data_IF_317028507072
#
_entry.id   IF_317028507072
#
_cell.length_a   1.000
_cell.length_b   1.000
_cell.length_c   1.000
_cell.angle_alpha   90.00
_cell.angle_beta   90.00
_cell.angle_gamma   90.00
#
_symmetry.space_group_name_H-M   'P 1'
#
loop_
_entity.id
_entity.type
_entity.pdbx_description
1 polymer ?
#
# COMPACT_ATOMS: atom_id res chain seq x y z
N UNK A 1 -13.62 4.55 -13.45
CA UNK A 1 -13.19 5.73 -14.83
C UNK A 1 -14.14 6.91 -15.32
N UNK A 2 -14.12 7.93 -14.72
CA UNK A 2 -15.47 8.54 -15.21
C UNK A 2 -15.09 9.34 -16.30
N UNK A 3 -15.41 10.41 -17.56
CA UNK A 3 -15.38 10.70 -18.53
C UNK A 3 -16.04 12.00 -18.65
N UNK A 4 -17.35 12.07 -19.36
CA UNK A 4 -18.15 12.61 -19.56
C UNK A 4 -18.98 13.17 -18.53
N UNK A 5 -19.14 12.51 -17.18
CA UNK A 5 -20.17 12.85 -16.11
C UNK A 5 -19.21 13.93 -15.33
N UNK A 6 -17.91 13.79 -15.53
CA UNK A 6 -16.88 15.06 -14.77
C UNK A 6 -16.30 16.26 -15.54
N UNK A 7 -16.29 16.11 -17.62
CA UNK A 7 -15.92 16.53 -17.73
C UNK A 7 -16.85 17.76 -18.62
N UNK A 8 -17.62 17.08 -18.73
CA UNK A 8 -18.90 18.31 -19.21
C UNK A 8 -20.83 18.06 -18.73
N UNK A 9 -20.16 16.98 -17.48
CA UNK A 9 -21.93 16.53 -16.44
C UNK A 9 -22.36 17.57 -15.73
N UNK A 10 -23.77 17.72 -16.06
CA UNK A 10 -24.45 18.45 -14.61
C UNK A 10 -24.03 18.54 -13.09
N UNK A 11 -24.05 17.57 -13.17
CA UNK A 11 -23.39 17.37 -11.60
C UNK A 11 -22.01 16.52 -11.53
N UNK A 12 -21.18 16.66 -11.26
CA UNK A 12 -19.88 16.05 -11.56
C UNK A 12 -19.80 15.64 -9.72
N UNK A 13 -20.03 16.18 -9.21
CA UNK A 13 -19.45 16.25 -7.32
C UNK A 13 -20.55 14.80 -7.37
N UNK A 14 -22.13 14.70 -7.72
CA UNK A 14 -23.01 13.72 -7.01
C UNK A 14 -22.01 12.64 -8.26
N UNK A 15 -21.50 12.70 -9.55
CA UNK A 15 -21.11 11.30 -10.03
C UNK A 15 -20.20 10.36 -9.46
N UNK A 16 -19.14 11.01 -8.83
CA UNK A 16 -17.96 10.86 -7.93
C UNK A 16 -18.33 10.07 -6.84
N UNK A 17 -19.25 11.35 -6.15
CA UNK A 17 -19.49 10.52 -4.75
C UNK A 17 -20.83 9.04 -5.41
N UNK A 18 -21.13 8.76 -6.13
CA UNK A 18 -21.89 7.76 -6.69
C UNK A 18 -20.51 6.76 -6.73
N UNK A 19 -20.04 6.59 -7.71
CA UNK A 19 -18.64 5.71 -7.80
C UNK A 19 -18.26 5.40 -6.95
N UNK A 20 -18.00 6.07 -5.50
CA UNK A 20 -17.50 6.24 -4.38
C UNK A 20 -18.06 4.58 -3.63
N UNK A 21 -19.14 4.86 -3.50
CA UNK A 21 -20.53 4.62 -2.68
C UNK A 21 -20.47 3.06 -3.30
N UNK A 22 -20.47 2.91 -4.79
CA UNK A 22 -20.71 1.74 -5.59
C UNK A 22 -19.10 0.93 -5.53
N UNK A 23 -17.95 1.48 -5.46
CA UNK A 23 -16.86 0.72 -4.95
C UNK A 23 -16.61 0.47 -3.87
N UNK A 24 -17.19 1.34 -2.98
CA UNK A 24 -16.96 0.75 -1.54
C UNK A 24 -17.82 -0.32 -1.51
N UNK A 25 -19.10 -0.07 -1.72
CA UNK A 25 -20.09 -1.71 -1.51
C UNK A 25 -19.46 -2.96 -2.05
N UNK A 26 -19.29 -2.51 -3.60
CA UNK A 26 -18.13 -3.46 -4.05
C UNK A 26 -16.94 -4.59 -3.44
N UNK A 27 -16.14 -3.83 -2.97
CA UNK A 27 -15.35 -3.85 -1.80
C UNK A 27 -15.25 -4.43 -0.43
N UNK A 28 -16.51 -5.21 -0.29
CA UNK A 28 -16.57 -5.60 1.11
C UNK A 28 -16.81 -7.05 0.41
N UNK A 29 -16.95 -7.71 -0.89
CA UNK A 29 -17.88 -8.85 -1.31
C UNK A 29 -16.71 -9.72 -2.30
N UNK A 30 -15.18 -9.07 -2.21
CA UNK A 30 -14.64 -9.74 -2.93
C UNK A 30 -13.31 -10.96 -2.43
N UNK A 31 -13.37 -11.83 -3.16
CA UNK A 31 -12.54 -12.90 -2.92
C UNK A 31 -11.96 -12.91 -4.06
N UNK A 32 -10.57 -12.77 -4.25
CA UNK A 32 -9.96 -13.25 -5.42
C UNK A 32 -8.73 -14.14 -5.50
N UNK A 33 -7.99 -14.61 -6.38
CA UNK A 33 -7.03 -15.68 -6.48
C UNK A 33 -5.89 -14.73 -6.66
N UNK A 34 -4.33 -14.93 -6.07
CA UNK A 34 -3.28 -13.94 -6.26
C UNK A 34 -2.77 -14.50 -8.01
N UNK A 35 -2.76 -13.35 -8.58
CA UNK A 35 -2.41 -13.53 -10.31
C UNK A 35 -1.19 -12.93 -10.55
N UNK A 36 -0.52 -13.28 -9.48
CA UNK A 36 1.20 -12.85 -9.91
C UNK A 36 2.19 -14.20 -9.76
N UNK A 37 1.51 -15.26 -8.95
CA UNK A 37 2.47 -16.03 -8.35
C UNK A 37 3.70 -17.02 -9.76
N UNK A 38 3.57 -16.66 -10.97
CA UNK A 38 4.03 -17.53 -12.06
C UNK A 38 5.32 -16.57 -12.71
N UNK A 39 5.24 -15.32 -12.12
CA UNK A 39 6.63 -14.93 -12.98
C UNK A 39 7.30 -14.06 -12.16
N UNK A 40 7.02 -14.09 -10.72
CA UNK A 40 7.69 -13.46 -9.64
C UNK A 40 7.48 -14.09 -8.39
N UNK A 41 7.96 -15.53 -8.12
CA UNK A 41 7.19 -16.41 -7.21
C UNK A 41 7.71 -15.94 -6.04
N UNK A 42 8.85 -15.48 -5.36
CA UNK A 42 9.88 -15.11 -4.27
C UNK A 42 9.00 -13.78 -3.60
N UNK A 43 9.08 -12.49 -4.41
CA UNK A 43 8.45 -11.47 -3.93
C UNK A 43 6.60 -11.29 -4.10
N UNK A 44 6.07 -12.29 -4.82
CA UNK A 44 4.74 -12.97 -4.71
C UNK A 44 4.43 -13.91 -3.78
N UNK A 45 5.27 -14.70 -3.12
CA UNK A 45 5.35 -14.92 -1.88
C UNK A 45 5.36 -14.22 -0.47
N UNK A 46 6.66 -13.72 -0.61
CA UNK A 46 6.51 -12.34 0.33
C UNK A 46 5.84 -11.47 0.17
N UNK A 47 4.84 -11.06 -0.57
CA UNK A 47 4.07 -9.85 -0.70
C UNK A 47 2.76 -10.45 0.03
N UNK A 48 2.00 -11.95 -0.90
CA UNK A 48 1.36 -12.58 0.13
C UNK A 48 1.14 -13.04 1.75
N UNK A 49 2.52 -13.26 1.93
CA UNK A 49 2.61 -13.74 3.78
C UNK A 49 2.91 -12.20 4.28
N UNK A 50 3.09 -11.14 3.65
CA UNK A 50 2.50 -9.91 4.46
C UNK A 50 1.05 -9.84 4.63
N UNK A 51 0.11 -9.50 3.34
CA UNK A 51 -1.13 -9.82 3.64
C UNK A 51 -1.98 -10.42 4.82
N UNK A 52 -1.43 -11.62 4.50
CA UNK A 52 -1.92 -12.93 4.91
C UNK A 52 -1.58 -12.33 6.92
N UNK A 53 -0.45 -11.93 6.98
CA UNK A 53 0.03 -11.67 8.50
C UNK A 53 -0.45 -10.43 8.70
N UNK A 54 -1.10 -9.27 8.22
CA UNK A 54 -1.78 -7.99 8.38
C UNK A 54 -3.47 -8.24 8.67
N UNK A 55 -3.70 -9.25 7.64
CA UNK A 55 -5.10 -9.93 8.33
C UNK A 55 -5.25 -10.80 9.95
N UNK A 56 -4.16 -11.97 9.51
CA UNK A 56 -3.90 -12.75 10.77
C UNK A 56 -4.05 -11.91 11.88
N UNK A 57 -2.68 -10.93 12.34
CA UNK A 57 -2.70 -9.75 13.53
C UNK A 57 -4.14 -8.69 13.18
N UNK A 58 -4.92 -8.76 12.80
CA UNK A 58 -5.87 -7.33 12.86
C UNK A 58 -4.74 -6.26 12.51
N UNK A 59 -3.63 -5.71 11.66
CA UNK A 59 -3.24 -4.27 11.49
C UNK A 59 -4.10 -3.80 10.67
N UNK A 60 -3.75 -2.79 10.78
CA UNK A 60 -4.69 -1.71 10.17
C UNK A 60 -3.63 -0.96 9.22
N UNK A 61 -2.79 -1.24 9.11
CA UNK A 61 -1.61 -0.57 8.06
C UNK A 61 -0.61 -1.88 7.44
N UNK A 62 -0.70 -1.82 6.16
CA UNK A 62 0.62 -2.35 5.55
C UNK A 62 1.75 -0.90 5.16
N UNK A 63 2.85 -0.69 5.17
CA UNK A 63 3.66 -0.19 4.91
C UNK A 63 4.46 -0.54 3.87
N UNK A 64 4.94 -0.72 2.31
CA UNK A 64 5.25 -0.66 1.75
C UNK A 64 6.74 -0.13 1.13
N UNK A 65 8.07 -0.26 1.19
CA UNK A 65 8.84 0.57 1.03
C UNK A 65 9.25 0.10 -0.45
N UNK A 66 9.14 1.14 -1.50
CA UNK A 66 9.68 0.19 -2.77
C UNK A 66 10.47 1.64 -3.24
N UNK A 67 11.02 1.04 -4.58
CA UNK A 67 11.52 2.03 -5.18
C UNK A 67 10.96 2.10 -6.67
N UNK A 68 10.68 0.98 -7.43
CA UNK A 68 9.55 0.89 -8.41
C UNK A 68 8.53 0.71 -8.69
N UNK A 69 7.69 0.63 -7.64
CA UNK A 69 6.65 0.23 -7.01
C UNK A 69 5.83 -1.02 -7.18
N UNK A 70 6.71 -1.98 -7.56
CA UNK A 70 6.20 -3.40 -7.82
C UNK A 70 5.90 -4.24 -6.54
N UNK A 71 6.51 -3.98 -5.43
CA UNK A 71 6.17 -4.52 -3.97
C UNK A 71 5.02 -4.06 -3.51
N UNK A 72 4.66 -2.81 -4.03
CA UNK A 72 3.06 -2.48 -3.63
C UNK A 72 2.03 -2.28 -4.45
N UNK A 73 2.73 -2.75 -6.08
CA UNK A 73 1.50 -3.53 -6.85
C UNK A 73 0.89 -5.01 -5.96
N UNK A 74 2.10 -5.67 -5.59
CA UNK A 74 1.87 -7.07 -5.48
C UNK A 74 1.33 -7.25 -4.38
N UNK A 75 1.42 -6.26 -3.42
CA UNK A 75 0.51 -6.25 -2.27
C UNK A 75 -1.12 -5.94 -2.59
N UNK A 76 -0.72 -4.78 -3.21
CA UNK A 76 -2.18 -4.55 -3.68
C UNK A 76 -3.45 -6.03 -4.60
N UNK A 77 -2.24 -6.82 -5.31
CA UNK A 77 -2.82 -7.68 -5.85
C UNK A 77 -3.75 -8.69 -5.18
N UNK A 78 -2.80 -8.94 -3.77
CA UNK A 78 -3.03 -9.71 -3.02
C UNK A 78 -4.12 -9.65 -1.67
N UNK A 79 -5.02 -8.43 -2.17
CA UNK A 79 -6.28 -7.56 -1.69
C UNK A 79 -5.87 -7.73 -0.07
N UNK A 80 -5.24 -6.92 0.18
CA UNK A 80 -4.96 -7.02 2.00
C UNK A 80 -6.01 -6.30 2.68
N UNK A 81 -6.35 -7.20 3.94
CA UNK A 81 -7.65 -6.47 4.65
C UNK A 81 -7.61 -4.99 5.29
N UNK A 82 -6.48 -4.73 4.74
CA UNK A 82 -6.20 -2.81 5.33
C UNK A 82 -5.19 -2.05 4.51
N UNK A 83 -5.54 -0.81 4.11
CA UNK A 83 -4.79 -0.42 3.18
C UNK A 83 -3.38 -0.10 3.38
N UNK A 84 -2.69 0.03 2.05
CA UNK A 84 -1.43 0.03 1.79
C UNK A 84 -0.52 1.41 2.24
N UNK A 85 0.43 2.01 2.79
CA UNK A 85 1.10 3.20 2.51
C UNK A 85 2.61 2.85 1.84
N UNK A 86 2.72 3.23 0.35
CA UNK A 86 4.06 3.05 -0.40
C UNK A 86 4.56 4.08 -0.11
N UNK A 87 5.99 3.89 0.38
CA UNK A 87 7.07 5.04 0.59
C UNK A 87 7.98 4.37 -0.43
N UNK A 88 8.43 5.60 -1.45
CA UNK A 88 9.54 5.59 -2.41
C UNK A 88 9.98 7.37 -2.63
N UNK A 89 11.28 7.22 -3.19
CA UNK A 89 12.32 8.31 -3.60
C UNK A 89 11.55 9.23 -5.02
N UNK A 90 10.66 8.18 -5.43
CA UNK A 90 10.30 8.88 -7.03
C UNK A 90 9.11 9.57 -6.64
N UNK A 91 8.93 10.79 -7.28
CA UNK A 91 7.55 11.17 -7.29
C UNK A 91 6.80 10.39 -8.80
N UNK A 92 7.24 10.05 -9.75
CA UNK A 92 7.03 9.64 -10.75
C UNK A 92 6.41 8.09 -10.63
N UNK A 93 7.19 7.38 -9.54
CA UNK A 93 6.67 6.48 -8.91
C UNK A 93 5.46 6.40 -8.20
N UNK A 94 5.04 7.25 -6.97
CA UNK A 94 3.76 7.91 -6.07
C UNK A 94 3.02 8.28 -7.29
N UNK A 95 3.23 9.12 -8.13
CA UNK A 95 1.91 9.10 -9.07
C UNK A 95 1.43 8.03 -9.67
N UNK A 96 2.48 7.16 -10.02
CA UNK A 96 1.81 5.85 -10.67
C UNK A 96 1.00 5.05 -9.60
N UNK A 97 1.62 5.08 -8.11
CA UNK A 97 0.85 4.42 -7.19
C UNK A 97 -0.47 4.82 -7.24
N UNK A 98 -1.12 6.27 -6.82
CA UNK A 98 -2.27 7.01 -6.56
C UNK A 98 -3.17 6.19 -7.46
N UNK A 99 -3.37 5.44 -8.85
CA UNK A 99 -4.31 4.48 -9.22
C UNK A 99 -4.18 2.86 -9.03
N UNK A 100 -3.02 2.65 -8.33
CA UNK A 100 -3.14 1.18 -7.48
C UNK A 100 -3.91 1.30 -6.30
N UNK A 101 -4.86 0.21 -6.44
CA UNK A 101 -5.99 -0.12 -5.52
C UNK A 101 -5.63 -0.40 -4.64
N UNK A 102 -6.28 0.23 -3.54
CA UNK A 102 -5.73 0.52 -1.89
C UNK A 102 -4.27 1.07 -1.20
N UNK A 103 -3.77 1.68 -2.58
CA UNK A 103 -2.65 2.09 -1.96
C UNK A 103 -2.05 3.77 -2.04
N UNK A 104 -2.28 3.98 -1.13
CA UNK A 104 -1.71 5.57 0.14
C UNK A 104 -0.15 6.12 -0.82
N UNK A 105 0.11 6.86 -1.69
CA UNK A 105 1.54 6.22 -1.67
C UNK A 105 2.39 8.17 -1.14
N UNK A 106 3.54 7.81 -0.57
CA UNK A 106 4.07 9.40 0.18
C UNK A 106 5.52 9.04 -0.38
N UNK A 107 6.04 10.65 -0.81
CA UNK A 107 7.29 10.68 -1.55
C UNK A 107 8.12 11.46 -0.12
N UNK A 108 9.10 9.97 0.27
CA UNK A 108 11.00 10.56 0.62
C UNK A 108 11.81 9.89 0.42
N UNK A 109 12.90 10.61 0.76
CA UNK A 109 14.11 9.98 0.38
C UNK A 109 14.06 8.16 1.38
N UNK A 110 14.96 7.72 0.56
CA UNK A 110 15.38 6.45 0.85
C UNK A 110 16.81 6.49 1.94
N UNK A 111 16.58 5.98 3.01
CA UNK A 111 17.65 5.41 4.10
C UNK A 111 18.77 4.42 3.20
N UNK A 112 19.79 4.99 3.72
CA UNK A 112 20.44 3.29 2.97
C UNK A 112 20.30 1.93 3.87
N UNK A 113 20.30 2.69 5.11
CA UNK A 113 20.11 1.53 6.32
C UNK A 113 19.03 1.25 6.40
N UNK A 114 18.21 0.14 6.38
CA UNK A 114 17.32 -0.54 6.44
C UNK A 114 16.28 -0.27 7.70
N UNK A 115 17.20 -0.30 8.80
CA UNK A 115 16.25 0.29 10.05
C UNK A 115 15.94 1.41 10.46
N UNK A 116 16.86 2.81 10.19
CA UNK A 116 16.61 3.82 9.92
C UNK A 116 15.48 4.01 8.85
N UNK A 117 15.41 3.22 7.88
CA UNK A 117 14.41 3.08 6.81
C UNK A 117 12.84 2.78 7.12
N UNK A 118 12.71 2.30 8.00
CA UNK A 118 11.54 1.31 8.46
C UNK A 118 11.37 2.47 9.45
N UNK A 119 12.08 3.44 10.13
CA UNK A 119 11.90 4.33 11.86
C UNK A 119 11.01 5.67 10.83
N UNK A 120 12.10 6.00 9.67
CA UNK A 120 11.95 6.87 8.95
C UNK A 120 10.33 7.37 8.36
N UNK A 121 10.28 5.56 7.76
CA UNK A 121 8.63 5.45 7.01
C UNK A 121 7.65 5.71 8.00
N UNK A 122 7.87 4.90 9.32
CA UNK A 122 6.99 5.16 10.63
C UNK A 122 5.98 6.14 10.89
N UNK A 123 7.59 6.99 11.30
CA UNK A 123 7.37 8.51 11.50
C UNK A 123 6.24 9.58 10.84
N UNK A 124 7.35 9.23 9.25
CA UNK A 124 6.13 9.62 8.20
C UNK A 124 4.45 9.47 8.25
N UNK A 125 4.62 8.24 8.41
CA UNK A 125 3.25 8.06 8.26
C UNK A 125 2.14 8.46 9.56
N UNK A 126 2.68 8.41 10.96
CA UNK A 126 2.44 9.14 12.08
C UNK A 126 2.36 10.63 11.95
N UNK A 127 3.28 11.29 11.42
CA UNK A 127 3.45 12.85 11.14
C UNK A 127 2.40 13.39 10.14
N UNK A 128 1.88 12.96 9.71
CA UNK A 128 0.87 12.59 8.26
C UNK A 128 -0.44 11.98 9.00
N UNK A 129 -1.17 12.03 10.43
CA UNK A 129 -2.16 11.00 10.51
C UNK A 129 -2.57 10.35 10.26
N UNK A 130 -1.72 9.36 9.26
CA UNK A 130 -2.48 7.94 8.90
C UNK A 130 -2.29 6.97 10.06
N UNK A 131 -1.61 7.07 11.16
CA UNK A 131 -1.39 5.62 11.71
C UNK A 131 -1.79 6.68 13.49
N UNK A 132 -2.13 5.76 13.98
CA UNK A 132 -2.74 6.12 15.80
C UNK A 132 -2.10 5.32 16.20
N UNK A 133 -2.11 5.68 17.63
CA UNK A 133 -1.57 5.43 18.51
C UNK A 133 -2.06 3.81 19.11
N UNK A 134 -1.49 2.63 19.32
CA UNK A 134 -1.63 1.00 19.14
C UNK A 134 -1.63 0.46 17.85
N UNK A 135 -1.88 1.24 16.55
CA UNK A 135 -1.95 0.28 15.85
C UNK A 135 -0.98 -0.53 15.62
N UNK A 136 -1.80 -1.67 14.78
CA UNK A 136 -0.77 -2.29 14.13
C UNK A 136 -0.41 -2.65 12.87
N UNK A 137 1.13 -2.18 12.78
CA UNK A 137 1.84 -2.12 11.15
C UNK A 137 2.35 -3.20 10.59
N UNK A 138 2.10 -3.58 9.46
CA UNK A 138 3.39 -4.52 9.04
C UNK A 138 4.24 -3.56 7.92
N UNK A 139 5.05 -3.83 7.93
CA UNK A 139 6.28 -3.40 6.70
C UNK A 139 6.50 -4.47 5.79
N UNK A 140 6.47 -4.05 4.82
CA UNK A 140 7.42 -4.79 3.70
C UNK A 140 8.64 -4.44 3.11
N UNK A 141 10.04 -4.84 3.25
CA UNK A 141 10.95 -3.60 2.43
C UNK A 141 12.04 -5.15 2.21
N UNK A 142 13.12 -4.41 1.61
CA UNK A 142 13.76 -5.24 1.16
C UNK A 142 15.50 -4.96 1.76
N UNK A 143 16.22 -5.85 2.42
CA UNK A 143 17.21 -6.24 3.51
C UNK A 143 18.21 -5.99 2.26
N UNK A 144 18.87 -6.39 0.97
CA UNK A 144 19.62 -6.81 0.26
C UNK A 144 19.87 -5.21 -0.29
N UNK A 145 19.25 -4.79 -0.73
CA UNK A 145 19.74 -2.85 -1.55
C UNK A 145 17.99 -2.26 -1.08
N UNK A 146 18.22 -0.96 -1.32
CA UNK A 146 16.89 0.26 -1.27
C UNK A 146 16.69 0.15 -2.68
N UNK A 147 17.21 -0.77 -3.75
CA UNK A 147 16.23 -0.11 -4.83
C UNK A 147 15.76 -2.15 -5.50
N UNK A 148 16.06 -2.97 -4.31
CA UNK A 148 15.29 -4.41 -4.49
C UNK A 148 13.79 -4.33 -3.92
N UNK A 149 13.31 -5.18 -4.18
CA UNK A 149 11.86 -5.90 -4.10
C UNK A 149 12.11 -6.41 -2.72
N UNK A 150 11.07 -6.44 -2.32
CA UNK A 150 10.53 -6.58 -0.55
C UNK A 150 11.06 -8.09 -0.75
N UNK A 151 11.77 -8.79 0.49
CA UNK A 151 12.14 -9.55 0.71
C UNK A 151 11.70 -10.32 2.54
N UNK A 152 11.53 -8.70 3.14
CA UNK A 152 11.69 -9.23 4.42
C UNK A 152 10.20 -8.11 4.85
N UNK A 153 9.82 -9.03 5.75
CA UNK A 153 8.50 -8.64 6.63
C UNK A 153 8.66 -7.99 8.03
N UNK A 154 8.30 -7.27 8.85
CA UNK A 154 8.43 -6.40 10.14
C UNK A 154 6.92 -6.25 10.47
N UNK A 155 6.82 -6.32 12.01
CA UNK A 155 5.33 -6.26 12.94
C UNK A 155 6.11 -5.08 13.35
N UNK A 156 5.33 -4.21 13.53
CA UNK A 156 5.17 -2.75 14.52
C UNK A 156 4.01 -2.81 15.32
N UNK A 157 4.05 -1.73 16.41
CA UNK A 157 2.91 -1.60 17.52
C UNK A 157 3.21 0.18 17.59
N UNK A 158 2.38 0.78 16.89
CA UNK A 158 2.16 2.25 17.51
C UNK A 158 2.33 2.69 18.71
N UNK A 159 2.91 3.27 19.59
CA UNK A 159 2.94 3.63 20.77
C UNK A 159 1.85 4.36 20.96
N UNK A 160 1.32 3.97 22.59
CA UNK A 160 -0.08 4.53 22.69
C UNK A 160 -0.16 6.14 22.95
#
# INVERSE_FOLDING_TARGET
>A
MLSGETAIGHDPLGAVQAMTKIVEEAEHNVSMPNLFADAHPEEAAVTAAAAALAKRVGAQWIISLTYTGFSARLLSACRPSCPIISITPSQAVSRQMKVVRGVLPLVKPREPDIDRAIAAALSEARQRGMTKGGDRVVVCASRISPRSDADTLWLHQEPA
#
